data_IF_899061223296
#
_entry.id   IF_899061223296
#
_cell.length_a   1.000
_cell.length_b   1.000
_cell.length_c   1.000
_cell.angle_alpha   90.00
_cell.angle_beta   90.00
_cell.angle_gamma   90.00
#
_symmetry.space_group_name_H-M   'P 1'
#
loop_
_entity.id
_entity.type
_entity.pdbx_description
1 polymer ?
#
# COMPACT_ATOMS: atom_id res chain seq x y z
N UNK A 1 2.23 0.72 -7.05
CA UNK A 1 2.70 1.57 -6.86
C UNK A 1 3.42 2.57 -7.95
N UNK A 2 3.48 3.61 -8.84
CA UNK A 2 4.21 4.12 -9.42
C UNK A 2 5.46 4.92 -9.62
N UNK A 3 6.04 5.09 -10.54
CA UNK A 3 7.58 5.57 -9.92
C UNK A 3 8.29 6.37 -11.03
N UNK A 4 9.13 7.39 -10.85
CA UNK A 4 9.67 8.62 -11.62
C UNK A 4 11.37 8.24 -11.44
N UNK A 5 11.98 8.28 -12.43
CA UNK A 5 13.70 7.66 -12.36
C UNK A 5 13.64 9.45 -12.85
N UNK A 6 15.11 10.62 -12.01
CA UNK A 6 15.65 11.82 -12.78
C UNK A 6 16.08 11.34 -14.40
N UNK A 7 15.57 12.13 -14.72
CA UNK A 7 16.24 11.59 -16.68
C UNK A 7 15.20 11.12 -17.42
N UNK A 8 14.44 10.52 -16.66
CA UNK A 8 13.04 9.66 -17.48
C UNK A 8 12.07 10.91 -17.70
N UNK A 9 11.36 10.90 -19.05
CA UNK A 9 10.26 11.66 -19.79
C UNK A 9 9.07 11.43 -19.15
N UNK A 10 8.63 10.36 -18.42
CA UNK A 10 7.53 9.93 -17.71
C UNK A 10 7.70 9.32 -16.12
N UNK A 11 5.99 9.06 -16.13
CA UNK A 11 6.18 8.25 -14.78
C UNK A 11 5.94 6.90 -14.92
N UNK A 12 6.37 5.71 -14.51
CA UNK A 12 6.09 4.49 -15.02
C UNK A 12 5.34 3.93 -14.17
N UNK A 13 3.82 3.71 -14.58
CA UNK A 13 2.65 3.00 -14.22
C UNK A 13 2.38 1.67 -14.75
N UNK A 14 2.87 0.54 -13.57
CA UNK A 14 2.68 -1.12 -14.15
C UNK A 14 2.20 -1.78 -13.37
N UNK A 15 1.38 -2.58 -13.44
CA UNK A 15 0.61 -3.34 -12.73
C UNK A 15 1.53 -4.10 -11.94
N UNK A 16 2.82 -4.71 -12.49
CA UNK A 16 3.20 -5.41 -11.48
C UNK A 16 4.25 -4.32 -10.82
N UNK A 17 4.17 -3.35 -10.56
CA UNK A 17 4.81 -1.96 -9.38
C UNK A 17 4.15 -2.54 -7.75
N UNK A 18 4.86 -3.90 -7.33
CA UNK A 18 4.02 -4.24 -6.10
C UNK A 18 5.04 -3.86 -4.93
N UNK A 19 4.44 -3.43 -4.03
CA UNK A 19 5.37 -2.83 -2.56
C UNK A 19 4.51 -3.93 -1.80
N UNK A 20 5.22 -4.56 -0.95
CA UNK A 20 4.19 -5.67 -0.21
C UNK A 20 4.94 -5.60 1.19
N UNK A 21 4.19 -5.44 2.17
CA UNK A 21 5.06 -5.36 3.83
C UNK A 21 4.31 -6.05 4.39
N UNK A 22 3.70 -7.38 4.20
CA UNK A 22 2.62 -8.25 4.77
C UNK A 22 3.80 -9.32 6.34
N UNK A 23 3.07 -9.52 6.98
CA UNK A 23 3.87 -9.79 8.27
C UNK A 23 3.49 -11.36 7.41
N UNK A 24 4.36 -12.45 7.83
CA UNK A 24 4.46 -13.71 7.59
C UNK A 24 4.15 -14.35 8.57
N UNK A 25 3.09 -15.90 8.48
CA UNK A 25 2.77 -16.44 10.33
C UNK A 25 3.85 -17.17 10.08
N UNK A 26 4.13 -17.33 11.43
CA UNK A 26 5.12 -18.48 11.91
C UNK A 26 6.66 -17.41 11.60
N UNK A 27 6.96 -16.07 11.28
CA UNK A 27 8.49 -15.22 10.97
C UNK A 27 8.61 -15.00 12.24
N UNK A 28 9.92 -15.30 12.77
CA UNK A 28 10.53 -14.68 14.18
C UNK A 28 10.93 -12.87 13.79
N UNK A 29 11.02 -13.23 12.80
CA UNK A 29 10.97 -11.49 12.56
C UNK A 29 9.99 -10.27 12.51
N UNK A 30 9.92 -9.00 13.29
CA UNK A 30 9.15 -8.27 13.38
C UNK A 30 8.80 -7.99 11.78
N UNK A 31 8.63 -8.47 10.83
CA UNK A 31 7.93 -8.17 9.88
C UNK A 31 7.92 -7.22 8.94
N UNK A 32 7.33 -5.86 9.94
CA UNK A 32 6.91 -4.79 9.83
C UNK A 32 8.43 -3.87 9.54
N UNK A 33 9.39 -4.37 9.82
CA UNK A 33 10.99 -3.85 9.27
C UNK A 33 11.67 -4.68 8.17
N UNK A 34 10.49 -5.13 7.36
CA UNK A 34 11.13 -6.32 6.06
C UNK A 34 9.60 -5.71 4.97
N UNK A 35 9.98 -5.55 3.56
CA UNK A 35 9.81 -5.23 2.59
C UNK A 35 10.01 -5.82 1.36
N UNK A 36 8.81 -6.86 0.51
CA UNK A 36 9.25 -6.59 -0.99
C UNK A 36 8.65 -5.69 -1.63
N UNK A 37 9.56 -5.00 -2.70
CA UNK A 37 9.59 -4.28 -3.58
C UNK A 37 9.92 -5.05 -5.40
N UNK A 38 8.49 -5.36 -6.33
CA UNK A 38 8.56 -4.92 -7.64
C UNK A 38 8.36 -4.10 -8.78
N UNK A 39 9.62 -3.99 -9.18
CA UNK A 39 9.76 -2.95 -10.36
C UNK A 39 8.93 -3.58 -11.78
N UNK A 40 8.01 -3.18 -11.58
CA UNK A 40 7.48 -3.58 -13.15
C UNK A 40 8.15 -2.59 -14.50
N UNK A 41 7.99 -3.21 -15.43
CA UNK A 41 8.69 -2.82 -16.58
C UNK A 41 7.62 -2.04 -17.06
N UNK A 42 7.42 -0.70 -17.84
CA UNK A 42 7.45 0.22 -18.79
C UNK A 42 8.03 0.50 -19.91
N UNK A 43 7.02 0.23 -20.87
CA UNK A 43 7.45 0.25 -22.61
C UNK A 43 8.19 2.07 -22.96
N UNK A 44 7.55 2.87 -22.00
CA UNK A 44 7.70 4.51 -22.27
C UNK A 44 9.02 4.94 -21.16
N UNK A 45 9.79 3.85 -20.57
CA UNK A 45 10.59 3.84 -19.86
C UNK A 45 12.29 3.78 -20.32
N UNK A 46 12.43 3.52 -21.63
CA UNK A 46 13.89 3.61 -22.40
C UNK A 46 13.87 5.09 -22.52
N UNK A 47 15.34 4.97 -22.14
CA UNK A 47 16.52 5.41 -22.32
C UNK A 47 17.28 5.92 -21.35
N UNK A 48 18.59 5.18 -21.16
CA UNK A 48 19.58 5.58 -20.11
C UNK A 48 19.68 5.34 -19.09
N UNK A 49 18.73 5.66 -18.27
CA UNK A 49 18.60 5.64 -16.50
C UNK A 49 18.71 4.34 -16.00
N UNK A 50 18.26 3.48 -16.48
CA UNK A 50 17.95 1.70 -16.15
C UNK A 50 18.99 0.90 -16.82
N UNK A 51 20.16 1.35 -17.61
CA UNK A 51 21.06 0.85 -17.57
C UNK A 51 22.22 0.94 -17.17
N UNK A 52 22.29 2.21 -16.50
CA UNK A 52 23.23 2.58 -15.19
C UNK A 52 23.00 2.34 -14.01
N UNK A 53 21.53 1.95 -13.94
CA UNK A 53 20.94 1.64 -12.43
C UNK A 53 21.26 0.17 -12.01
N UNK A 54 22.09 -0.77 -11.53
CA UNK A 54 22.21 -2.08 -11.79
C UNK A 54 21.29 -3.03 -10.79
N UNK A 55 20.58 -2.22 -10.08
CA UNK A 55 19.52 -2.73 -9.00
C UNK A 55 17.87 -2.72 -9.46
N UNK A 56 17.58 -1.95 -10.37
CA UNK A 56 15.99 -2.24 -10.84
C UNK A 56 16.19 -2.73 -11.42
N UNK A 57 15.85 -4.25 -11.48
CA UNK A 57 15.64 -5.64 -11.79
C UNK A 57 14.21 -5.61 -12.40
N UNK A 58 13.77 -5.87 -13.48
CA UNK A 58 12.27 -5.47 -13.82
C UNK A 58 11.73 -7.18 -13.66
N UNK A 59 10.61 -6.90 -12.80
CA UNK A 59 9.65 -8.06 -12.59
C UNK A 59 10.55 -9.05 -11.44
N UNK A 60 11.37 -8.57 -10.92
CA UNK A 60 12.13 -9.30 -9.56
C UNK A 60 11.53 -8.80 -8.57
N UNK A 61 11.06 -9.82 -7.39
CA UNK A 61 11.10 -9.09 -6.35
C UNK A 61 12.43 -8.79 -5.46
N UNK A 62 12.54 -7.77 -4.88
CA UNK A 62 13.69 -7.43 -3.68
C UNK A 62 13.61 -7.20 -2.88
N UNK A 63 14.00 -7.95 -1.77
CA UNK A 63 13.74 -7.84 -0.07
C UNK A 63 14.47 -6.74 0.56
N UNK A 64 13.66 -5.61 1.05
CA UNK A 64 14.18 -4.38 1.90
C UNK A 64 14.04 -4.30 3.18
N UNK A 65 15.46 -3.87 3.83
CA UNK A 65 15.07 -4.16 5.19
C UNK A 65 15.35 -2.35 5.86
N UNK A 66 14.01 -1.95 6.50
CA UNK A 66 14.04 -0.89 7.58
C UNK A 66 14.98 -0.84 8.96
N UNK A 67 16.19 0.04 8.57
CA UNK A 67 16.97 0.48 9.57
C UNK A 67 16.51 1.45 10.66
N UNK A 68 16.14 2.32 10.17
CA UNK A 68 15.67 3.45 10.84
C UNK A 68 14.91 4.21 10.16
N UNK A 69 13.57 4.86 10.47
CA UNK A 69 13.05 5.97 10.73
C UNK A 69 12.82 7.23 12.08
N UNK A 70 12.66 8.42 11.41
CA UNK A 70 12.55 9.44 12.28
C UNK A 70 12.23 10.76 11.40
N UNK A 71 11.09 11.56 12.35
CA UNK A 71 10.77 12.90 11.56
C UNK A 71 11.49 13.82 12.30
N UNK A 72 11.83 14.91 11.42
CA UNK A 72 12.63 16.33 11.56
C UNK A 72 11.66 16.80 12.31
N UNK A 73 11.79 18.13 12.89
CA UNK A 73 10.92 19.33 13.90
C UNK A 73 10.73 20.20 12.41
N UNK A 74 11.01 20.02 11.34
CA UNK A 74 10.31 20.68 10.00
C UNK A 74 9.12 19.88 9.77
N UNK A 75 8.57 18.41 9.56
CA UNK A 75 8.14 17.51 9.50
C UNK A 75 7.93 16.47 8.50
N UNK A 76 9.25 16.54 8.07
CA UNK A 76 10.47 15.70 7.37
C UNK A 76 9.99 14.18 8.27
N UNK A 77 10.13 13.33 7.24
CA UNK A 77 10.20 12.13 7.54
C UNK A 77 11.40 11.38 6.52
N UNK A 78 12.47 10.80 7.45
CA UNK A 78 13.33 10.17 6.71
C UNK A 78 13.28 8.61 7.03
N UNK A 79 13.85 7.64 6.08
CA UNK A 79 14.13 6.74 6.17
C UNK A 79 15.06 5.78 5.73
N UNK A 80 15.75 4.98 6.27
CA UNK A 80 17.17 3.92 5.81
C UNK A 80 17.05 2.75 5.22
N UNK A 81 16.88 2.27 3.91
CA UNK A 81 16.66 1.07 3.79
C UNK A 81 17.90 -0.02 3.08
N UNK A 82 17.96 -1.26 3.60
CA UNK A 82 19.21 -1.75 2.99
C UNK A 82 18.50 -2.92 2.05
N UNK A 83 19.41 -3.11 0.69
CA UNK A 83 19.07 -4.02 -0.33
C UNK A 83 19.58 -5.07 0.05
N UNK A 84 19.52 -6.29 0.00
CA UNK A 84 20.02 -7.86 -0.07
C UNK A 84 21.24 -7.44 -1.60
N UNK A 85 22.02 -7.41 -1.32
CA UNK A 85 23.31 -7.03 -2.31
C UNK A 85 24.40 -7.33 -1.93
N UNK A 86 25.53 -7.87 -2.87
CA UNK A 86 26.88 -8.07 -2.75
C UNK A 86 27.81 -6.56 -2.62
N UNK A 87 27.01 -5.12 -2.76
CA UNK A 87 27.62 -4.18 -3.52
C UNK A 87 27.33 -3.08 -2.60
N UNK A 88 28.19 -2.74 -1.69
CA UNK A 88 28.03 -1.87 -0.68
C UNK A 88 27.59 -0.42 -1.55
N UNK A 89 27.76 0.14 -2.11
CA UNK A 89 27.41 1.51 -2.84
C UNK A 89 25.85 1.35 -3.15
N UNK A 90 25.42 0.17 -3.32
CA UNK A 90 23.86 0.20 -3.48
C UNK A 90 22.83 -0.65 -2.40
N UNK A 91 23.77 -1.29 -1.54
CA UNK A 91 23.25 -1.56 -0.40
C UNK A 91 22.25 -1.19 0.30
N UNK A 92 22.46 0.31 1.16
CA UNK A 92 21.99 1.06 1.73
C UNK A 92 21.53 2.45 0.27
N UNK A 93 19.94 2.76 0.81
CA UNK A 93 19.36 4.12 0.23
C UNK A 93 18.39 4.75 1.27
N UNK A 94 18.48 6.18 0.54
CA UNK A 94 17.85 6.98 2.08
C UNK A 94 16.39 7.39 1.25
N UNK A 95 15.22 7.15 1.75
CA UNK A 95 14.02 7.64 1.90
C UNK A 95 13.61 9.03 2.23
N UNK A 96 13.10 10.19 1.72
CA UNK A 96 12.74 11.30 2.80
C UNK A 96 10.93 11.55 2.07
N UNK A 97 10.23 11.82 2.46
CA UNK A 97 8.81 12.12 2.49
C UNK A 97 8.04 13.37 3.45
N UNK A 98 7.12 13.52 3.73
CA UNK A 98 6.39 14.77 4.80
C UNK A 98 5.72 14.13 5.48
N UNK A 99 5.56 14.27 6.31
CA UNK A 99 4.35 13.40 7.36
C UNK A 99 2.75 14.22 7.34
N UNK A 100 2.73 15.41 6.54
CA UNK A 100 1.56 16.10 6.50
C UNK A 100 1.37 16.38 4.83
N UNK A 101 1.29 14.99 4.03
CA UNK A 101 0.78 14.83 2.52
C UNK A 101 -0.67 14.99 2.98
N UNK A 102 -1.23 16.24 2.43
CA UNK A 102 -2.78 16.62 2.19
C UNK A 102 -2.91 15.93 0.86
N UNK A 103 -3.64 14.84 0.45
CA UNK A 103 -4.04 13.75 -0.34
C UNK A 103 -5.51 13.17 -0.10
N UNK A 104 -6.39 13.72 -0.76
CA UNK A 104 -7.89 13.01 -0.77
C UNK A 104 -7.64 11.67 -1.20
N UNK A 105 -6.98 11.26 -2.24
CA UNK A 105 -6.77 10.03 -2.89
C UNK A 105 -5.77 8.87 -2.03
N UNK A 106 -5.44 9.36 -0.42
CA UNK A 106 -4.40 8.52 0.06
C UNK A 106 -3.05 8.51 -0.55
N UNK A 107 -2.86 8.70 -1.43
CA UNK A 107 -1.26 9.04 -2.07
C UNK A 107 -0.41 8.53 -1.61
N UNK A 108 0.56 8.29 -0.97
CA UNK A 108 1.85 8.60 -0.33
C UNK A 108 2.98 8.62 -1.36
N UNK A 109 4.13 10.15 -1.27
CA UNK A 109 4.59 10.46 -2.17
C UNK A 109 6.21 10.32 -1.16
N UNK A 110 6.73 9.48 -2.13
CA UNK A 110 8.33 8.64 -1.47
C UNK A 110 9.72 9.17 -2.37
N UNK A 111 10.86 10.26 -2.16
CA UNK A 111 11.97 10.50 -2.73
C UNK A 111 12.74 9.79 -1.99
N UNK A 112 13.57 8.73 -3.15
CA UNK A 112 15.20 7.82 -2.60
C UNK A 112 15.93 7.65 -3.90
N UNK A 113 16.90 7.62 -3.05
CA UNK A 113 18.20 8.01 -3.40
C UNK A 113 18.53 6.73 -4.16
N UNK A 114 19.52 6.80 -5.54
CA UNK A 114 20.12 5.76 -6.52
C UNK A 114 21.40 5.29 -5.53
N UNK A 115 22.59 5.81 -4.70
CA UNK A 115 23.47 5.41 -3.69
C UNK A 115 23.16 5.22 -2.14
N UNK A 116 23.74 5.18 -1.44
CA UNK A 116 24.52 4.85 -0.15
C UNK A 116 24.10 6.37 0.56
N UNK A 117 24.16 7.45 -0.69
CA UNK A 117 24.60 8.76 0.32
C UNK A 117 23.32 9.32 0.13
N UNK A 118 23.07 9.78 1.25
CA UNK A 118 21.86 10.58 1.71
C UNK A 118 21.78 12.25 1.38
N UNK A 119 23.12 12.68 0.84
CA UNK A 119 23.47 14.31 1.01
C UNK A 119 22.74 14.94 0.02
N UNK A 120 22.33 14.30 -1.03
CA UNK A 120 21.49 14.77 -2.32
C UNK A 120 20.04 14.56 -1.99
N UNK A 121 19.27 14.01 -1.45
CA UNK A 121 18.16 13.65 -1.32
C UNK A 121 17.95 15.40 -0.13
N UNK A 122 17.06 15.90 -0.16
CA UNK A 122 16.31 17.26 -0.17
C UNK A 122 15.10 16.78 0.39
N UNK A 123 14.27 16.53 -0.76
CA UNK A 123 13.01 16.55 -0.70
C UNK A 123 12.29 15.71 -1.76
N UNK A 124 10.98 15.11 -1.38
CA UNK A 124 10.82 14.33 -2.90
C UNK A 124 10.86 14.70 -4.02
N UNK A 125 10.55 16.22 -4.69
CA UNK A 125 10.57 16.52 -5.79
C UNK A 125 11.68 16.62 -6.24
N UNK A 126 13.18 16.43 -5.56
CA UNK A 126 14.06 16.45 -6.20
C UNK A 126 14.97 15.06 -6.03
N UNK A 127 14.03 13.98 -5.89
CA UNK A 127 14.93 13.27 -5.41
C UNK A 127 14.97 12.60 -6.93
N UNK A 128 16.15 11.39 -6.80
CA UNK A 128 16.54 10.70 -7.95
C UNK A 128 15.50 9.86 -8.33
N UNK A 129 15.08 8.93 -7.45
CA UNK A 129 13.99 8.15 -7.64
C UNK A 129 12.47 8.89 -7.04
N UNK A 130 11.54 8.46 -7.29
CA UNK A 130 10.27 9.20 -6.86
C UNK A 130 9.44 8.23 -7.14
N UNK A 131 8.60 7.87 -5.99
CA UNK A 131 7.83 6.66 -5.50
C UNK A 131 6.71 7.31 -5.59
N UNK A 132 5.34 6.70 -6.02
CA UNK A 132 4.17 7.63 -5.57
C UNK A 132 3.19 5.85 -4.96
N UNK A 133 2.96 5.76 -3.72
CA UNK A 133 2.60 4.17 -3.35
C UNK A 133 1.02 4.74 -3.00
N UNK A 134 0.19 3.87 -3.95
CA UNK A 134 -1.51 4.20 -3.60
C UNK A 134 -1.80 2.63 -2.86
N UNK A 135 -2.86 2.44 -1.87
CA UNK A 135 -3.14 1.56 -1.19
C UNK A 135 -4.24 0.49 -2.60
N UNK A 136 -3.81 -0.80 -2.48
CA UNK A 136 -4.23 -1.66 -3.01
C UNK A 136 -4.53 -2.67 -2.24
N UNK A 137 -5.26 -3.86 -2.80
CA UNK A 137 -5.16 -4.79 -2.37
C UNK A 137 -4.15 -6.30 -3.09
N UNK A 138 -4.17 -6.90 -1.97
CA UNK A 138 -3.13 -8.05 -3.01
C UNK A 138 -3.91 -9.09 -4.04
N UNK A 139 -3.44 -9.21 -5.07
CA UNK A 139 -4.22 -10.13 -6.02
C UNK A 139 -3.95 -11.54 -5.32
N UNK A 140 -3.08 -11.86 -4.42
CA UNK A 140 -3.07 -13.30 -4.71
C UNK A 140 -3.89 -13.74 -3.45
N UNK A 141 -4.20 -13.27 -2.75
CA UNK A 141 -5.11 -13.55 -1.42
C UNK A 141 -6.31 -12.50 -1.17
N UNK A 142 -6.54 -11.27 -1.19
CA UNK A 142 -7.33 -10.41 -0.57
C UNK A 142 -8.48 -10.16 -1.71
N UNK A 143 -8.11 -10.26 -3.13
CA UNK A 143 -8.71 -10.18 -4.26
C UNK A 143 -9.90 -11.69 -4.65
N UNK A 144 -9.77 -12.77 -3.88
CA UNK A 144 -10.08 -13.80 -3.96
C UNK A 144 -11.39 -13.95 -3.08
N UNK A 145 -10.69 -13.50 -1.79
CA UNK A 145 -11.74 -13.43 -0.70
C UNK A 145 -12.93 -12.36 -0.63
N UNK A 146 -12.21 -11.26 -1.90
CA UNK A 146 -13.42 -10.15 -2.39
C UNK A 146 -14.52 -11.01 -3.49
N UNK A 147 -14.54 -12.07 -3.67
CA UNK A 147 -15.26 -12.76 -4.17
C UNK A 147 -16.97 -12.94 -3.31
N UNK A 148 -17.93 -12.75 -3.49
CA UNK A 148 -19.30 -13.24 -2.70
C UNK A 148 -19.43 -14.64 -3.01
N UNK A 149 -20.05 -15.72 -2.04
CA UNK A 149 -20.45 -16.65 -2.35
C UNK A 149 -21.70 -16.74 -1.98
N UNK A 150 -22.74 -15.24 -0.87
CA UNK A 150 -23.89 -15.30 -0.64
C UNK A 150 -24.54 -14.10 -0.49
N UNK A 151 -25.31 -13.60 -1.03
CA UNK A 151 -26.60 -12.64 -0.76
C UNK A 151 -26.38 -11.92 0.68
N UNK A 152 -26.33 -10.50 0.60
CA UNK A 152 -27.11 -10.02 1.95
C UNK A 152 -28.43 -9.47 1.79
N UNK A 153 -29.76 -9.31 2.96
CA UNK A 153 -30.49 -9.11 2.77
C UNK A 153 -31.07 -7.92 2.03
N UNK A 154 -31.95 -7.98 0.90
CA UNK A 154 -32.09 -6.74 0.48
C UNK A 154 -32.86 -5.74 1.24
N UNK A 155 -33.62 -5.68 2.47
CA UNK A 155 -34.12 -4.69 3.35
C UNK A 155 -32.66 -3.72 3.75
N UNK A 156 -31.74 -4.36 4.02
CA UNK A 156 -30.40 -3.88 4.35
C UNK A 156 -29.64 -2.82 3.12
N UNK A 157 -30.39 -3.10 1.80
CA UNK A 157 -29.25 -2.07 0.64
C UNK A 157 -29.82 -0.83 0.76
N UNK A 158 -28.49 0.17 0.55
CA UNK A 158 -28.80 1.74 1.01
C UNK A 158 -27.39 2.03 1.60
N UNK A 159 -27.38 3.46 2.03
CA UNK A 159 -26.42 4.25 2.28
C UNK A 159 -26.85 4.17 3.92
N UNK A 160 -25.74 4.29 4.46
CA UNK A 160 -25.77 3.64 6.18
C UNK A 160 -24.67 4.57 6.73
N UNK A 161 -24.55 5.08 8.28
CA UNK A 161 -23.77 5.83 8.93
C UNK A 161 -22.88 4.88 9.67
N UNK A 162 -22.10 5.09 10.23
CA UNK A 162 -21.58 4.01 11.45
C UNK A 162 -21.17 4.68 12.90
N UNK A 163 -22.14 4.84 13.72
CA UNK A 163 -22.58 5.60 14.57
C UNK A 163 -21.10 5.90 15.91
N UNK A 164 -20.53 4.59 15.89
CA UNK A 164 -19.43 4.35 16.55
C UNK A 164 -17.67 5.14 15.99
N UNK A 165 -17.86 5.39 14.64
CA UNK A 165 -16.47 5.90 14.50
C UNK A 165 -17.06 7.23 13.62
N UNK A 166 -16.33 7.79 13.86
CA UNK A 166 -15.95 9.67 13.31
C UNK A 166 -16.14 9.52 11.70
N UNK A 167 -17.31 10.20 10.91
CA UNK A 167 -17.10 10.41 9.50
C UNK A 167 -16.55 9.34 8.75
N UNK A 168 -17.77 8.61 9.00
CA UNK A 168 -18.19 6.94 7.87
C UNK A 168 -18.92 7.59 7.19
N UNK A 169 -18.67 6.65 5.87
CA UNK A 169 -19.89 6.60 4.45
C UNK A 169 -19.95 5.14 4.61
N UNK A 170 -21.03 4.14 5.03
CA UNK A 170 -21.44 2.69 4.52
C UNK A 170 -22.11 2.79 3.54
N UNK A 171 -21.90 1.59 2.54
CA UNK A 171 -22.85 1.73 1.18
C UNK A 171 -23.11 0.08 1.27
N UNK A 172 -24.28 -0.15 1.37
CA UNK A 172 -24.46 -1.73 1.36
C UNK A 172 -24.80 -2.32 0.28
N UNK A 173 -24.62 -3.36 -0.59
CA UNK A 173 -25.15 -3.79 -2.01
C UNK A 173 -25.71 -5.36 -1.78
N UNK A 174 -25.83 -5.99 -2.63
CA UNK A 174 -26.55 -7.49 -2.43
C UNK A 174 -25.53 -8.38 -1.91
N UNK A 175 -24.10 -8.15 -1.95
CA UNK A 175 -23.02 -9.08 -1.96
C UNK A 175 -22.44 -8.32 -0.73
N UNK A 176 -22.01 -6.78 -0.87
CA UNK A 176 -20.83 -6.71 -0.27
C UNK A 176 -21.28 -5.29 0.49
N UNK A 177 -20.66 -4.88 2.07
CA UNK A 177 -20.37 -3.46 2.63
C UNK A 177 -19.53 -2.69 2.34
N UNK A 178 -19.48 -1.53 1.74
CA UNK A 178 -18.60 -0.56 1.41
C UNK A 178 -18.31 0.02 2.79
N UNK A 179 -17.47 0.33 3.75
CA UNK A 179 -17.27 1.18 4.72
C UNK A 179 -16.23 2.17 4.02
N UNK A 180 -16.51 3.62 4.35
CA UNK A 180 -15.31 4.52 4.20
C UNK A 180 -15.06 5.27 5.42
N UNK A 181 -13.93 5.04 5.97
CA UNK A 181 -13.75 5.79 7.78
C UNK A 181 -12.61 6.87 7.08
N UNK A 182 -13.04 7.51 7.90
CA UNK A 182 -11.52 8.92 7.96
C UNK A 182 -10.45 8.73 9.33
N UNK A 183 -9.36 8.22 9.06
CA UNK A 183 -8.39 8.22 9.96
C UNK A 183 -7.67 9.41 10.65
N UNK A 184 -7.65 10.33 10.09
CA UNK A 184 -6.77 11.52 10.39
C UNK A 184 -7.24 12.83 9.57
N UNK A 185 -6.99 13.66 9.03
CA UNK A 185 -7.41 15.02 8.35
C UNK A 185 -7.49 14.79 7.08
N UNK A 186 -6.47 14.06 6.61
CA UNK A 186 -6.10 14.08 5.15
C UNK A 186 -6.03 12.56 4.67
N UNK A 187 -6.12 11.23 5.85
CA UNK A 187 -6.00 9.59 5.49
C UNK A 187 -7.64 9.83 6.00
N UNK A 188 -7.85 8.63 4.51
CA UNK A 188 -9.45 7.37 4.65
C UNK A 188 -8.99 6.05 4.71
N UNK A 189 -9.72 5.31 5.17
CA UNK A 189 -9.22 4.01 4.79
C UNK A 189 -10.49 3.15 4.16
N UNK A 190 -11.14 2.50 3.09
CA UNK A 190 -11.80 1.47 2.55
C UNK A 190 -11.93 0.59 3.24
N UNK A 191 -13.24 0.08 3.84
CA UNK A 191 -13.19 -1.73 4.16
C UNK A 191 -14.08 -1.86 3.33
N UNK A 192 -14.03 -3.58 3.25
CA UNK A 192 -14.61 -4.60 2.56
C UNK A 192 -15.43 -5.17 3.51
N UNK A 193 -16.70 -5.56 3.35
CA UNK A 193 -17.04 -6.36 4.17
C UNK A 193 -17.68 -7.77 2.96
N UNK A 194 -17.65 -8.40 2.57
CA UNK A 194 -17.81 -9.64 1.52
C UNK A 194 -18.44 -11.01 2.26
N UNK A 195 -19.23 -11.27 1.55
CA UNK A 195 -20.28 -12.28 2.22
C UNK A 195 -19.48 -13.41 1.91
N UNK A 196 -19.36 -14.83 2.73
CA UNK A 196 -18.44 -15.87 2.15
C UNK A 196 -19.19 -17.07 2.78
N UNK A 197 -20.31 -16.94 4.07
CA UNK A 197 -21.19 -17.82 4.20
C UNK A 197 -22.34 -17.51 4.59
N UNK A 198 -23.63 -18.26 4.26
CA UNK A 198 -24.93 -17.80 5.22
C UNK A 198 -25.24 -18.48 5.92
N UNK A 199 -25.82 -18.54 6.90
CA UNK A 199 -26.84 -20.05 7.80
C UNK A 199 -27.59 -19.11 8.37
N UNK A 200 -29.32 -18.99 7.97
CA UNK A 200 -30.44 -18.28 8.46
C UNK A 200 -30.36 -16.74 8.19
N UNK A 201 -30.51 -16.32 9.74
CA UNK A 201 -29.99 -14.85 10.03
C UNK A 201 -28.49 -14.44 9.70
N UNK A 202 -27.38 -15.21 10.03
CA UNK A 202 -26.40 -15.45 10.26
C UNK A 202 -25.32 -15.36 9.22
N UNK A 203 -23.96 -14.54 9.06
CA UNK A 203 -23.46 -13.96 7.87
C UNK A 203 -21.97 -14.01 8.03
N UNK A 204 -21.28 -15.05 7.75
CA UNK A 204 -20.06 -15.12 7.93
C UNK A 204 -19.41 -13.71 6.86
N UNK A 205 -19.03 -13.08 6.89
CA UNK A 205 -18.06 -11.66 6.22
C UNK A 205 -16.62 -11.50 5.93
N UNK A 206 -15.54 -11.46 5.26
CA UNK A 206 -14.37 -11.60 5.13
C UNK A 206 -14.54 -9.98 5.43
N UNK A 207 -13.73 -9.34 6.09
CA UNK A 207 -13.05 -8.38 6.10
C UNK A 207 -11.70 -7.92 5.44
N UNK A 208 -11.73 -7.06 4.23
CA UNK A 208 -10.56 -6.94 3.91
C UNK A 208 -10.46 -5.24 3.74
N UNK A 209 -9.66 -4.80 3.99
CA UNK A 209 -9.00 -3.13 4.28
C UNK A 209 -8.34 -3.25 3.12
N UNK A 210 -8.19 -1.75 2.60
CA UNK A 210 -7.43 -1.43 1.05
C UNK A 210 -6.12 -1.08 1.14
N UNK A 211 -5.22 -1.72 1.21
CA UNK A 211 -3.59 -0.94 1.38
C UNK A 211 -3.29 -2.01 2.55
N UNK A 212 -4.00 -2.75 3.44
CA UNK A 212 -3.10 -3.79 4.64
C UNK A 212 -3.44 -5.11 4.00
N UNK A 213 -2.85 -6.06 4.49
CA UNK A 213 -2.84 -7.44 4.38
C UNK A 213 -3.65 -8.18 4.94
N UNK A 214 -4.12 -7.89 6.08
CA UNK A 214 -4.74 -8.57 6.68
C UNK A 214 -5.90 -9.06 6.11
N UNK A 215 -6.55 -10.04 6.43
CA UNK A 215 -7.93 -10.50 6.10
C UNK A 215 -9.24 -11.36 7.42
N UNK A 216 -9.72 -10.20 7.78
CA UNK A 216 -10.83 -10.99 9.43
C UNK A 216 -11.72 -11.54 8.54
N UNK A 217 -12.03 -12.21 9.34
CA UNK A 217 -13.51 -13.00 9.62
C UNK A 217 -14.40 -12.93 10.92
N UNK A 218 -15.72 -11.94 10.14
CA UNK A 218 -16.43 -11.51 11.06
C UNK A 218 -17.90 -12.04 10.87
N UNK A 219 -18.79 -12.28 12.01
CA UNK A 219 -20.05 -13.11 12.11
C UNK A 219 -21.00 -11.99 12.03
N UNK A 220 -21.57 -11.88 11.29
CA UNK A 220 -23.33 -10.95 11.42
C UNK A 220 -24.40 -11.58 11.80
N UNK A 221 -25.07 -10.85 12.71
CA UNK A 221 -26.52 -11.70 12.48
C UNK A 221 -27.54 -10.39 12.00
N UNK A 222 -28.34 -10.47 11.17
CA UNK A 222 -28.86 -9.70 10.32
C UNK A 222 -30.22 -9.70 10.97
N UNK A 223 -30.87 -9.39 11.91
CA UNK A 223 -32.22 -9.52 12.12
C UNK A 223 -33.11 -8.24 11.22
N UNK A 224 -34.39 -9.15 10.70
CA UNK A 224 -35.03 -8.02 9.95
C UNK A 224 -35.59 -6.79 10.92
#
# INVERSE_FOLDING_TARGET
FEYRIVGSTGVCRSPNNILKACQRQGSPLRDNSVYEQTFGFCPNFFETSVLQEPNIVYGKSNIWRCYARWVADDGTVWAAVEYDTNMPKFKYRCLTTRIDQQNRQDIIQWGMTVDADCKNLKNYFTAPIRLILEPAFDPETQLVEMQPTCKLPTNYSGNWFYPSEYQTSVHINSTHIYMRRKKDDYTYEDIYFVCRQQQLSRYLMAVVTRGQCEIDFMCFELIP
#
